data_IF_085466766360
#
_entry.id   IF_085466766360
#
_cell.length_a   1.000
_cell.length_b   1.000
_cell.length_c   1.000
_cell.angle_alpha   90.00
_cell.angle_beta   90.00
_cell.angle_gamma   90.00
#
_symmetry.space_group_name_H-M   'P 1'
#
loop_
_entity.id
_entity.type
_entity.pdbx_description
1 polymer ?
#
# COMPACT_ATOMS: atom_id res chain seq x y z
N UNK A 1 -31.08 -22.80 20.93
CA UNK A 1 -30.24 -22.35 21.29
C UNK A 1 -29.71 -21.73 20.09
N UNK A 2 -29.56 -21.08 19.28
CA UNK A 2 -28.79 -20.82 17.64
C UNK A 2 -27.63 -20.98 17.61
N UNK A 3 -27.70 -22.60 16.78
CA UNK A 3 -26.19 -22.78 16.22
C UNK A 3 -25.59 -21.75 15.52
N UNK A 4 -24.32 -21.32 16.19
CA UNK A 4 -22.97 -20.14 16.17
C UNK A 4 -22.34 -20.88 14.93
N UNK A 5 -22.63 -20.31 13.55
CA UNK A 5 -22.76 -20.51 12.46
C UNK A 5 -20.49 -20.20 12.56
N UNK A 6 -19.65 -21.03 13.05
CA UNK A 6 -18.33 -21.49 13.55
C UNK A 6 -17.74 -21.26 12.07
N UNK A 7 -17.71 -21.68 11.12
CA UNK A 7 -17.45 -21.59 9.60
C UNK A 7 -17.75 -21.50 8.38
N UNK A 8 -17.92 -20.36 7.99
CA UNK A 8 -18.55 -19.61 7.14
C UNK A 8 -17.58 -19.49 5.45
N UNK A 9 -17.07 -20.77 4.60
CA UNK A 9 -16.52 -21.28 3.78
C UNK A 9 -15.94 -19.65 3.10
N UNK A 10 -17.20 -18.82 2.75
CA UNK A 10 -17.06 -17.33 2.04
C UNK A 10 -16.34 -16.80 2.70
N UNK A 11 -16.97 -16.18 4.22
CA UNK A 11 -16.19 -15.38 4.64
C UNK A 11 -15.00 -15.49 4.93
N UNK A 12 -14.47 -16.78 5.30
CA UNK A 12 -12.39 -16.95 5.09
C UNK A 12 -11.88 -16.96 3.79
N UNK A 13 -12.39 -17.25 2.52
CA UNK A 13 -12.27 -16.80 1.62
C UNK A 13 -11.64 -15.84 0.89
N UNK A 14 -13.01 -14.32 1.56
CA UNK A 14 -13.02 -12.97 1.54
C UNK A 14 -12.19 -12.83 1.81
N UNK A 15 -11.92 -12.91 3.99
CA UNK A 15 -11.21 -12.41 4.41
C UNK A 15 -9.22 -13.40 3.36
N UNK A 16 -8.95 -14.35 3.13
CA UNK A 16 -7.80 -14.33 2.56
C UNK A 16 -7.33 -13.45 0.83
N UNK A 17 -8.43 -13.54 0.72
CA UNK A 17 -8.37 -12.39 -0.72
C UNK A 17 -7.99 -11.02 -0.24
N UNK A 18 -8.80 -10.66 0.73
CA UNK A 18 -8.51 -9.04 1.21
C UNK A 18 -7.03 -9.17 1.74
N UNK A 19 -6.56 -10.02 2.26
CA UNK A 19 -5.50 -10.43 2.71
C UNK A 19 -4.32 -10.12 1.84
N UNK A 20 -4.41 -10.80 0.49
CA UNK A 20 -3.85 -11.05 -0.45
C UNK A 20 -3.75 -9.46 -1.44
N UNK A 21 -4.87 -8.88 -1.15
CA UNK A 21 -4.80 -7.81 -2.12
C UNK A 21 -3.80 -6.72 -1.41
N UNK A 22 -3.76 -6.85 -0.20
CA UNK A 22 -3.05 -5.94 0.95
C UNK A 22 -1.88 -6.30 0.46
N UNK A 23 -1.27 -7.46 0.46
CA UNK A 23 0.05 -7.45 0.26
C UNK A 23 0.83 -7.23 -1.00
N UNK A 24 -0.13 -7.29 -2.47
CA UNK A 24 -0.08 -7.27 -3.37
C UNK A 24 0.14 -5.53 -3.11
N UNK A 25 -0.52 -5.06 -2.65
CA UNK A 25 -0.51 -3.94 -2.83
C UNK A 25 1.06 -2.49 -2.08
N UNK A 26 0.97 -3.84 -1.07
CA UNK A 26 2.42 -3.45 -0.27
C UNK A 26 3.41 -3.56 -0.91
N UNK A 27 3.63 -4.67 -1.97
CA UNK A 27 4.50 -5.36 -2.42
C UNK A 27 5.31 -4.44 -3.96
N UNK A 28 4.16 -3.49 -4.53
CA UNK A 28 4.50 -2.89 -5.43
C UNK A 28 4.52 -1.66 -4.44
N UNK A 29 3.85 -1.01 -3.57
CA UNK A 29 4.48 0.35 -3.31
C UNK A 29 5.53 0.41 -2.27
N UNK A 30 5.77 -0.49 -1.33
CA UNK A 30 6.88 -0.41 -0.93
C UNK A 30 8.21 -0.60 -1.54
N UNK A 31 8.28 -1.49 -2.78
CA UNK A 31 9.06 -1.90 -3.24
C UNK A 31 9.31 -1.38 -4.66
N UNK A 32 8.68 -0.28 -5.14
CA UNK A 32 8.55 0.83 -6.08
C UNK A 32 8.42 -0.08 -7.08
N UNK A 33 7.58 -1.03 -7.14
CA UNK A 33 7.36 -1.45 -8.46
C UNK A 33 6.50 -0.92 -9.55
N UNK A 34 6.54 -1.09 -10.83
CA UNK A 34 5.43 -0.61 -11.67
C UNK A 34 3.96 -1.46 -11.02
N UNK A 35 2.80 -0.54 -11.31
CA UNK A 35 1.50 -0.78 -11.52
C UNK A 35 1.27 -2.09 -12.02
N UNK A 36 1.78 -1.68 -13.16
CA UNK A 36 1.33 -2.87 -14.23
C UNK A 36 1.90 -4.44 -14.13
N UNK A 37 2.83 -4.52 -12.88
CA UNK A 37 3.19 -5.59 -12.26
C UNK A 37 2.30 -6.75 -12.11
N UNK A 38 0.88 -6.19 -11.60
CA UNK A 38 -0.41 -7.42 -11.58
C UNK A 38 -0.99 -7.92 -12.23
N UNK A 39 -0.86 -7.40 -14.08
CA UNK A 39 -1.33 -7.39 -15.15
C UNK A 39 -0.36 -8.86 -15.68
N UNK A 40 1.01 -8.42 -15.30
CA UNK A 40 2.24 -9.85 -16.03
C UNK A 40 1.61 -11.23 -15.68
N UNK A 41 1.33 -11.73 -17.20
CA UNK A 41 0.90 -13.23 -16.97
C UNK A 41 1.58 -13.72 -16.03
N UNK A 42 3.14 -13.88 -16.19
CA UNK A 42 3.91 -14.64 -14.95
C UNK A 42 3.62 -14.80 -13.43
N UNK A 43 3.62 -13.06 -13.38
CA UNK A 43 3.16 -12.46 -11.76
C UNK A 43 1.77 -13.34 -11.73
N UNK A 44 0.62 -13.31 -12.22
CA UNK A 44 -0.62 -13.94 -12.01
C UNK A 44 -0.80 -15.51 -12.04
N UNK A 45 0.11 -15.96 -12.51
CA UNK A 45 0.14 -17.45 -12.98
C UNK A 45 1.08 -17.74 -11.21
N UNK A 46 1.84 -17.32 -10.94
CA UNK A 46 2.65 -17.58 -9.56
C UNK A 46 1.62 -17.70 -8.34
N UNK A 47 0.67 -16.37 -8.58
CA UNK A 47 -0.40 -16.51 -8.02
C UNK A 47 -1.61 -17.25 -7.51
N UNK A 48 -1.79 -17.94 -9.17
CA UNK A 48 -2.62 -18.93 -9.32
C UNK A 48 -2.24 -20.29 -8.44
N UNK A 49 -1.18 -20.56 -9.16
CA UNK A 49 -0.21 -21.77 -9.29
C UNK A 49 -0.40 -21.84 -7.45
N UNK A 50 -0.12 -21.02 -6.50
CA UNK A 50 -0.22 -21.35 -5.26
C UNK A 50 -1.52 -21.20 -4.24
N UNK A 51 -2.48 -20.95 -4.93
CA UNK A 51 -3.44 -20.94 -4.80
C UNK A 51 -4.84 -20.41 -5.44
N UNK A 52 -5.61 -21.33 -6.15
CA UNK A 52 -6.54 -21.18 -7.68
C UNK A 52 -8.00 -20.73 -7.51
N UNK A 53 -8.09 -20.19 -6.21
CA UNK A 53 -8.79 -20.04 -5.41
C UNK A 53 -8.93 -18.40 -5.35
N UNK A 54 -7.55 -17.93 -4.78
CA UNK A 54 -7.37 -16.40 -4.98
C UNK A 54 -7.18 -15.76 -6.74
N UNK A 55 -7.23 -14.66 -6.69
CA UNK A 55 -7.49 -13.41 -7.48
C UNK A 55 -6.22 -12.32 -8.06
N UNK A 56 -5.43 -12.50 -8.77
CA UNK A 56 -4.79 -10.92 -8.23
C UNK A 56 -5.87 -9.67 -8.90
N UNK A 57 -5.70 -8.90 -8.49
CA UNK A 57 -6.43 -7.42 -8.43
C UNK A 57 -6.07 -6.59 -10.19
N UNK A 58 -7.17 -6.27 -10.57
CA UNK A 58 -6.52 -5.42 -12.05
C UNK A 58 -5.23 -4.10 -11.53
N UNK A 59 -4.34 -3.71 -12.48
CA UNK A 59 -3.75 -2.44 -12.08
C UNK A 59 -5.00 -1.28 -11.76
N UNK A 60 -6.34 -1.47 -12.55
CA UNK A 60 -7.42 -0.17 -12.01
C UNK A 60 -6.96 -0.41 -10.72
N UNK A 61 -7.88 -1.55 -10.66
CA UNK A 61 -8.21 -1.85 -9.00
C UNK A 61 -6.86 -1.41 -8.04
N UNK A 62 -5.90 -2.24 -8.28
CA UNK A 62 -5.00 -1.80 -7.81
C UNK A 62 -4.32 -0.03 -7.53
N UNK A 63 -4.67 0.85 -8.62
CA UNK A 63 -4.51 2.16 -8.44
C UNK A 63 -5.58 2.95 -7.29
N UNK A 64 -6.56 2.18 -8.02
CA UNK A 64 -7.83 2.75 -6.51
C UNK A 64 -7.60 2.26 -5.32
N UNK A 65 -6.92 1.60 -4.95
CA UNK A 65 -6.95 1.03 -3.39
C UNK A 65 -5.17 1.89 -3.30
N UNK A 66 -4.27 2.14 -3.74
CA UNK A 66 -3.63 2.89 -3.89
C UNK A 66 -4.03 4.45 -3.62
N UNK A 67 -4.83 5.15 -3.86
CA UNK A 67 -5.38 6.33 -3.94
C UNK A 67 -6.07 6.46 -2.64
N UNK A 68 -7.17 5.16 -1.90
CA UNK A 68 -7.31 5.00 -0.76
C UNK A 68 -6.52 5.39 0.34
N UNK A 69 -5.39 4.46 0.44
CA UNK A 69 -4.76 3.68 1.03
C UNK A 69 -3.76 5.69 1.39
N UNK A 70 -3.47 6.30 0.63
CA UNK A 70 -2.89 7.91 0.14
C UNK A 70 -3.59 7.97 1.12
N UNK A 71 -4.70 8.82 1.32
CA UNK A 71 -5.93 9.49 2.16
C UNK A 71 -5.46 9.15 3.52
N UNK A 72 -5.33 7.85 3.91
CA UNK A 72 -5.02 7.66 4.94
C UNK A 72 -3.95 7.93 5.90
N UNK A 73 -2.75 7.29 4.56
CA UNK A 73 -1.57 7.50 5.30
C UNK A 73 -1.56 9.21 5.18
N UNK A 74 -1.73 9.83 4.77
CA UNK A 74 -1.54 11.56 4.61
C UNK A 74 -2.24 11.65 6.15
N UNK A 75 -3.46 11.44 6.28
CA UNK A 75 -3.85 11.72 7.82
C UNK A 75 -2.86 11.24 8.67
N UNK A 76 -2.28 9.91 8.69
CA UNK A 76 -1.59 9.93 9.61
C UNK A 76 0.03 10.72 10.12
N UNK A 77 0.24 10.61 8.60
CA UNK A 77 1.38 12.05 8.99
C UNK A 77 1.43 13.00 9.48
N UNK A 78 0.02 13.70 9.29
CA UNK A 78 -0.34 14.78 9.53
C UNK A 78 -0.49 15.13 11.11
N UNK A 79 -1.13 13.35 11.85
CA UNK A 79 -1.02 13.08 13.13
C UNK A 79 0.92 13.44 13.92
N UNK A 80 1.30 12.88 13.06
CA UNK A 80 2.48 12.80 13.55
C UNK A 80 3.49 13.87 13.72
N UNK A 81 3.46 14.75 13.05
CA UNK A 81 4.13 15.87 12.62
C UNK A 81 3.45 17.07 13.39
N UNK A 82 1.98 16.70 13.79
CA UNK A 82 1.28 18.11 14.50
C UNK A 82 2.25 17.42 15.95
N UNK A 83 2.78 16.48 16.14
CA UNK A 83 3.85 15.89 17.56
C UNK A 83 5.02 16.57 17.27
N UNK A 84 5.55 16.63 16.30
CA UNK A 84 6.88 16.93 15.51
C UNK A 84 7.31 18.46 16.19
N UNK A 85 8.05 18.51 17.16
CA UNK A 85 8.71 19.88 17.39
C UNK A 85 9.79 20.34 16.26
N UNK A 86 10.53 19.88 15.31
CA UNK A 86 11.66 20.27 13.94
C UNK A 86 11.53 19.54 13.20
N UNK A 87 11.23 19.66 11.82
CA UNK A 87 10.99 19.40 11.08
C UNK A 87 12.04 20.38 9.34
N UNK A 88 13.14 19.01 8.70
CA UNK A 88 13.68 19.95 8.06
C UNK A 88 13.04 19.70 6.54
N UNK A 89 13.22 20.22 5.62
CA UNK A 89 13.33 19.88 4.41
C UNK A 89 13.89 19.93 3.50
N UNK A 90 13.74 19.25 2.56
CA UNK A 90 14.84 19.35 0.97
C UNK A 90 14.25 19.54 -0.01
N UNK A 91 14.59 20.72 -0.81
CA UNK A 91 13.71 20.48 -2.34
C UNK A 91 14.78 20.52 -3.12
N UNK A 92 14.49 19.62 -3.94
CA UNK A 92 15.10 18.97 -4.86
C UNK A 92 14.45 19.49 -6.33
N UNK A 93 14.97 20.42 -7.52
CA UNK A 93 14.77 20.90 -8.50
C UNK A 93 15.09 20.53 -9.67
N UNK A 94 14.39 19.95 -10.70
CA UNK A 94 14.96 19.84 -11.67
C UNK A 94 14.60 20.02 -12.37
N UNK A 95 15.02 20.11 -14.01
CA UNK A 95 13.65 19.99 -15.58
C UNK A 95 14.60 19.04 -16.82
N UNK A 96 13.56 18.81 -17.46
CA UNK A 96 13.43 18.13 -18.49
C UNK A 96 13.33 19.13 -19.72
N UNK A 97 13.44 18.72 -20.94
CA UNK A 97 13.38 19.97 -22.31
C UNK A 97 12.08 20.57 -22.19
N UNK A 98 10.60 19.98 -21.81
CA UNK A 98 9.57 20.85 -21.68
C UNK A 98 8.89 20.92 -20.25
N UNK A 99 9.46 20.60 -19.29
CA UNK A 99 9.08 20.14 -18.00
C UNK A 99 10.20 20.80 -16.86
N UNK A 100 9.22 21.58 -15.98
CA UNK A 100 10.09 21.06 -14.63
C UNK A 100 9.61 20.95 -13.54
N UNK A 101 10.02 20.21 -12.86
CA UNK A 101 9.70 19.52 -11.14
C UNK A 101 10.36 20.29 -10.25
N UNK A 102 9.73 20.13 -8.71
CA UNK A 102 9.90 20.03 -7.70
C UNK A 102 9.26 18.83 -6.67
N UNK A 103 10.33 18.32 -6.23
CA UNK A 103 10.15 17.69 -5.29
C UNK A 103 10.88 17.87 -3.85
N UNK A 104 9.87 17.86 -2.68
CA UNK A 104 9.77 18.63 -1.71
C UNK A 104 10.02 17.17 -0.17
N UNK A 105 11.01 17.06 0.17
CA UNK A 105 10.94 15.68 1.22
C UNK A 105 11.26 16.43 2.29
N UNK A 106 10.70 16.01 3.33
CA UNK A 106 10.66 16.53 4.91
C UNK A 106 11.60 15.44 5.68
N UNK A 107 12.31 15.62 6.87
CA UNK A 107 12.54 14.91 7.25
C UNK A 107 12.39 15.53 8.85
N UNK A 108 12.65 14.42 9.73
CA UNK A 108 12.23 14.72 11.27
C UNK A 108 12.80 13.53 11.99
N UNK A 109 13.21 13.93 13.61
CA UNK A 109 13.23 12.76 14.19
C UNK A 109 12.35 12.43 14.77
N UNK A 110 12.32 10.71 15.48
CA UNK A 110 11.11 10.60 16.03
C UNK A 110 11.29 9.88 17.82
N UNK A 111 11.35 9.96 18.68
CA UNK A 111 11.55 9.13 19.57
C UNK A 111 10.59 8.07 19.71
N UNK A 112 10.65 6.88 19.69
CA UNK A 112 9.62 5.86 20.32
C UNK A 112 9.56 5.63 21.75
N UNK A 113 8.34 5.99 22.53
CA UNK A 113 8.03 6.09 23.61
C UNK A 113 8.54 5.30 24.67
N UNK A 114 8.90 3.79 23.77
CA UNK A 114 9.54 2.67 24.69
C UNK A 114 10.43 1.98 23.94
N UNK A 115 11.86 1.65 24.04
CA UNK A 115 12.60 0.95 23.30
C UNK A 115 12.05 -0.28 23.63
N UNK A 116 11.85 -1.33 23.11
CA UNK A 116 12.40 -2.83 22.86
C UNK A 116 13.38 -3.08 23.89
#
# INVERSE_FOLDING_TARGET
>A
MKQMKLFDPILQKLSKQKQLDKNIMQYVTCSMKPLSTVDDPYFIKIITDLNPELKTMSRRTLGRNIDKSYAETMQKLKTILQNINHVSTTADIWSTKHKSFMGVTAHWVYRLKHPI
#
